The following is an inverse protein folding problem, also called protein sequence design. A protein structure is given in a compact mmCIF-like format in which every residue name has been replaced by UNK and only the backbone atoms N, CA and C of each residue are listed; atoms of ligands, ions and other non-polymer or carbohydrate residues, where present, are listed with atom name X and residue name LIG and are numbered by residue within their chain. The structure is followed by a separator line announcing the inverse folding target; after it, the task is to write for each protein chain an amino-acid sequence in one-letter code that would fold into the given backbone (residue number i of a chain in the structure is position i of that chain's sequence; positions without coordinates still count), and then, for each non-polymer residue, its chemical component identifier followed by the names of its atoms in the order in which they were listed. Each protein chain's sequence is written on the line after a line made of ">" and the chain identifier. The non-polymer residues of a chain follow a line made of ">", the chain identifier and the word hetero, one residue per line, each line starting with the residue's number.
data_IF_196451115783
#
_entry.id   IF_196451115783
#
_cell.length_a   1.000
_cell.length_b   1.000
_cell.length_c   1.000
_cell.angle_alpha   90.00
_cell.angle_beta   90.00
_cell.angle_gamma   90.00
#
_symmetry.space_group_name_H-M   'P 1'
#
loop_
_entity.id
_entity.type
_entity.pdbx_description
1 polymer ?
#
# COMPACT_ATOMS: atom_id res chain seq x y z
N UNK A 1 -2.54 64.95 -19.55
CA UNK A 1 -2.96 64.20 -20.59
C UNK A 1 -3.01 62.69 -19.54
N UNK A 2 -3.02 62.59 -18.47
CA UNK A 2 -2.68 61.31 -17.53
C UNK A 2 -4.21 60.91 -17.01
N UNK A 3 -4.68 62.27 -16.66
CA UNK A 3 -6.36 62.04 -15.94
C UNK A 3 -7.42 61.50 -16.99
N UNK A 4 -7.04 61.45 -18.29
CA UNK A 4 -8.14 60.52 -19.37
C UNK A 4 -7.81 59.06 -19.83
N UNK A 5 -6.48 58.81 -19.23
CA UNK A 5 -6.04 57.51 -19.79
C UNK A 5 -6.59 56.61 -18.42
N UNK A 6 -6.84 56.63 -17.51
CA UNK A 6 -7.33 56.34 -16.43
C UNK A 6 -8.50 55.96 -16.19
N UNK A 7 -9.70 57.28 -16.77
CA UNK A 7 -10.40 57.40 -16.44
C UNK A 7 -11.30 56.27 -18.27
N UNK A 8 -10.56 55.94 -19.11
CA UNK A 8 -10.67 55.00 -20.18
C UNK A 8 -10.53 53.29 -19.83
N UNK A 9 -9.73 53.01 -18.94
CA UNK A 9 -9.54 52.04 -18.34
C UNK A 9 -10.24 51.54 -17.39
N UNK A 10 -10.84 52.49 -16.58
CA UNK A 10 -11.85 52.28 -15.65
C UNK A 10 -13.27 51.64 -16.65
N UNK A 11 -13.95 52.59 -17.74
CA UNK A 11 -14.25 52.26 -18.52
C UNK A 11 -14.69 50.68 -19.11
N UNK A 12 -13.36 50.67 -19.46
CA UNK A 12 -13.23 48.84 -20.11
C UNK A 12 -13.36 47.75 -19.16
N UNK A 13 -13.07 48.28 -17.91
CA UNK A 13 -12.91 46.74 -16.43
C UNK A 13 -14.77 46.97 -15.94
N UNK A 14 -15.17 47.81 -16.26
CA UNK A 14 -16.50 47.96 -15.83
C UNK A 14 -17.46 47.13 -17.08
N UNK A 15 -17.06 47.25 -18.34
CA UNK A 15 -17.83 46.77 -19.75
C UNK A 15 -17.19 45.26 -19.77
N UNK A 16 -16.26 44.88 -19.10
CA UNK A 16 -15.61 43.54 -18.90
C UNK A 16 -16.49 42.90 -17.61
N UNK A 17 -16.42 43.25 -16.96
CA UNK A 17 -17.34 43.13 -15.70
C UNK A 17 -19.07 42.81 -15.66
N UNK A 18 -19.54 43.60 -16.98
CA UNK A 18 -20.50 43.25 -17.04
C UNK A 18 -21.06 42.02 -18.09
N UNK A 19 -19.96 42.00 -19.04
CA UNK A 19 -19.66 40.80 -19.74
C UNK A 19 -19.76 39.70 -19.25
N UNK A 20 -19.02 39.54 -18.24
CA UNK A 20 -19.20 38.24 -17.34
C UNK A 20 -20.33 37.89 -16.66
N UNK A 21 -20.75 38.95 -15.75
CA UNK A 21 -22.25 38.86 -15.05
C UNK A 21 -23.54 38.65 -16.24
N UNK A 22 -23.10 38.62 -17.56
CA UNK A 22 -24.49 38.28 -18.37
C UNK A 22 -23.87 37.00 -19.03
N UNK A 23 -22.73 36.21 -19.29
CA UNK A 23 -22.59 35.20 -19.39
C UNK A 23 -22.95 34.02 -18.16
N UNK A 24 -22.43 34.65 -16.76
CA UNK A 24 -23.13 33.82 -15.68
C UNK A 24 -24.82 33.48 -15.59
N UNK A 25 -25.60 34.63 -15.85
CA UNK A 25 -26.65 34.80 -16.38
C UNK A 25 -27.02 33.77 -17.37
N UNK A 26 -26.49 33.75 -18.56
CA UNK A 26 -26.58 32.73 -19.47
C UNK A 26 -26.73 31.14 -19.50
N UNK A 27 -25.81 30.90 -18.18
CA UNK A 27 -25.17 29.90 -17.54
C UNK A 27 -26.22 29.01 -16.61
N UNK A 28 -26.52 30.03 -15.76
CA UNK A 28 -27.70 30.06 -14.89
C UNK A 28 -28.75 29.50 -15.88
N UNK A 29 -29.70 30.24 -16.70
CA UNK A 29 -30.55 30.21 -17.54
C UNK A 29 -30.80 28.63 -18.45
N UNK A 30 -29.32 28.09 -18.95
CA UNK A 30 -29.37 26.79 -19.20
C UNK A 30 -29.56 25.78 -18.08
N UNK A 31 -29.33 25.99 -16.88
CA UNK A 31 -29.26 24.72 -15.98
C UNK A 31 -30.98 24.74 -15.67
N UNK A 32 -31.66 25.81 -15.65
CA UNK A 32 -32.95 26.04 -14.78
C UNK A 32 -34.01 25.06 -16.39
N UNK A 33 -33.21 25.07 -17.50
CA UNK A 33 -34.17 24.24 -18.90
C UNK A 33 -34.13 23.34 -18.50
N UNK A 34 -32.94 22.27 -18.12
CA UNK A 34 -32.82 21.02 -18.01
C UNK A 34 -33.71 20.37 -16.98
N UNK A 35 -34.44 20.98 -16.40
CA UNK A 35 -35.39 20.71 -14.97
C UNK A 35 -36.75 20.18 -15.67
N UNK A 36 -37.35 20.82 -17.18
CA UNK A 36 -38.25 20.84 -17.31
C UNK A 36 -39.10 19.50 -18.29
N UNK A 37 -37.95 18.49 -17.64
CA UNK A 37 -37.79 16.72 -18.69
C UNK A 37 -38.70 16.01 -18.03
N UNK A 38 -38.64 16.38 -16.58
CA UNK A 38 -39.16 15.23 -15.92
C UNK A 38 -40.61 15.28 -15.61
N UNK A 39 -41.56 14.34 -15.47
CA UNK A 39 -42.85 14.05 -15.49
C UNK A 39 -43.56 14.96 -14.57
N UNK A 40 -44.72 15.34 -14.89
CA UNK A 40 -45.31 15.99 -13.64
C UNK A 40 -45.67 15.63 -12.02
N UNK A 41 -45.75 14.20 -12.14
CA UNK A 41 -45.76 13.04 -10.74
C UNK A 41 -44.23 13.45 -10.01
N UNK A 42 -43.09 13.30 -10.77
CA UNK A 42 -42.25 13.12 -10.49
C UNK A 42 -41.60 14.48 -9.76
N UNK A 43 -42.14 15.62 -9.94
CA UNK A 43 -42.02 17.59 -9.64
C UNK A 43 -42.47 17.50 -8.26
N UNK A 44 -43.86 16.67 -8.18
CA UNK A 44 -44.58 16.98 -7.49
C UNK A 44 -44.14 16.15 -5.92
N UNK A 45 -43.41 15.22 -6.37
CA UNK A 45 -42.89 13.80 -5.60
C UNK A 45 -41.64 14.73 -4.17
N UNK A 46 -40.88 15.05 -5.68
CA UNK A 46 -39.64 16.15 -4.80
C UNK A 46 -39.96 17.72 -4.55
N UNK A 47 -41.34 18.49 -5.16
CA UNK A 47 -41.64 19.31 -4.09
C UNK A 47 -41.83 19.19 -2.82
N UNK A 48 -42.55 17.90 -2.45
CA UNK A 48 -42.92 17.51 -0.85
C UNK A 48 -42.18 16.89 -0.36
N UNK A 49 -40.77 16.13 -0.57
CA UNK A 49 -39.98 15.74 -0.70
C UNK A 49 -38.86 17.03 0.12
N UNK A 50 -38.93 18.18 -0.54
CA UNK A 50 -38.32 19.30 -0.29
C UNK A 50 -39.25 19.77 0.92
N UNK A 51 -40.27 20.07 0.95
CA UNK A 51 -40.64 21.11 1.68
C UNK A 51 -40.77 20.11 2.94
N UNK A 52 -40.44 18.86 3.42
CA UNK A 52 -40.98 18.64 4.48
C UNK A 52 -39.35 18.40 5.13
N UNK A 53 -38.36 19.09 5.07
CA UNK A 53 -37.27 19.23 5.29
C UNK A 53 -36.98 20.30 6.20
N UNK A 54 -37.36 21.11 6.70
CA UNK A 54 -37.55 22.33 8.07
C UNK A 54 -38.14 21.65 9.14
N UNK A 55 -38.35 20.41 9.34
CA UNK A 55 -39.31 19.94 10.64
C UNK A 55 -38.77 18.46 10.64
N UNK A 56 -37.60 18.26 10.29
CA UNK A 56 -36.40 17.10 10.46
C UNK A 56 -35.58 17.50 12.03
N UNK A 57 -36.32 17.19 13.12
CA UNK A 57 -35.70 17.24 14.35
C UNK A 57 -34.42 16.36 13.61
N UNK A 58 -32.99 17.20 14.33
CA UNK A 58 -31.50 16.32 14.51
C UNK A 58 -31.66 16.28 15.85
N UNK A 59 -31.40 14.82 16.07
CA UNK A 59 -31.02 13.96 17.46
C UNK A 59 -29.84 14.93 18.25
N UNK A 60 -29.53 14.95 19.19
CA UNK A 60 -28.18 15.44 19.42
C UNK A 60 -27.27 14.74 19.76
N UNK A 61 -26.85 14.54 19.08
CA UNK A 61 -25.08 13.79 19.40
C UNK A 61 -24.14 14.58 18.72
N UNK A 62 -23.34 14.90 19.52
CA UNK A 62 -22.30 15.66 19.32
C UNK A 62 -20.69 14.27 18.99
N UNK A 63 -21.24 13.67 17.94
CA UNK A 63 -19.96 13.20 17.41
C UNK A 63 -19.78 13.30 15.87
N UNK A 64 -19.36 14.18 15.45
CA UNK A 64 -18.45 14.26 14.09
C UNK A 64 -18.50 12.70 13.52
N UNK A 65 -18.72 12.34 12.30
CA UNK A 65 -18.14 10.97 11.28
C UNK A 65 -17.02 11.22 11.84
N UNK A 66 -16.11 10.25 12.71
CA UNK A 66 -14.54 10.14 12.22
C UNK A 66 -15.02 9.24 11.57
N UNK A 67 -14.08 9.36 9.87
CA UNK A 67 -13.42 9.21 9.32
C UNK A 67 -12.02 8.64 10.03
N UNK A 68 -11.75 7.00 10.24
CA UNK A 68 -10.91 6.31 10.98
C UNK A 68 -9.52 6.53 10.25
N UNK A 69 -9.23 8.02 10.58
CA UNK A 69 -8.10 8.56 9.91
C UNK A 69 -7.12 7.15 10.32
N UNK A 70 -5.89 6.73 9.22
CA UNK A 70 -5.11 5.66 9.40
C UNK A 70 -4.12 5.30 10.11
N UNK A 71 -4.83 6.10 11.62
CA UNK A 71 -3.58 5.80 12.64
C UNK A 71 -3.41 4.17 13.06
N UNK A 72 -2.23 3.76 12.80
CA UNK A 72 -2.11 2.28 13.36
C UNK A 72 -2.28 2.53 15.32
N UNK A 73 -2.43 1.49 15.56
CA UNK A 73 -2.92 1.64 16.72
C UNK A 73 -2.14 1.93 17.73
N UNK A 74 -0.94 2.30 17.83
CA UNK A 74 0.16 2.90 18.59
C UNK A 74 0.89 4.26 17.99
N UNK A 75 0.38 5.03 16.78
CA UNK A 75 1.24 6.25 16.37
C UNK A 75 1.44 7.19 17.45
N UNK A 76 2.42 8.25 17.75
CA UNK A 76 2.63 9.18 18.33
C UNK A 76 1.80 10.46 17.41
N UNK A 77 1.85 11.48 17.64
CA UNK A 77 1.52 12.64 16.69
C UNK A 77 3.12 13.21 16.39
N UNK A 78 3.18 12.79 15.67
CA UNK A 78 4.29 13.43 14.50
C UNK A 78 5.38 12.58 13.40
N UNK A 79 5.22 11.08 13.71
CA UNK A 79 6.18 10.38 13.10
C UNK A 79 5.21 9.21 12.43
N UNK A 80 3.86 9.13 11.98
CA UNK A 80 3.03 8.24 11.52
C UNK A 80 3.23 7.17 10.84
N UNK A 81 4.49 6.77 10.77
CA UNK A 81 5.15 5.71 10.01
C UNK A 81 5.08 4.70 10.36
N UNK A 82 4.47 3.63 10.05
CA UNK A 82 4.64 1.59 10.61
C UNK A 82 5.73 1.84 10.55
N UNK A 83 6.47 1.32 11.97
CA UNK A 83 7.64 0.02 11.85
C UNK A 83 7.31 -0.96 11.77
N UNK A 84 8.53 -1.95 11.10
CA UNK A 84 8.48 -3.59 11.00
C UNK A 84 10.40 -3.41 11.77
N UNK A 85 9.51 -4.40 13.04
CA UNK A 85 10.43 -4.76 13.61
C UNK A 85 11.23 -6.08 13.12
N UNK A 86 12.65 -6.57 12.85
CA UNK A 86 13.47 -7.51 12.62
C UNK A 86 13.50 -8.07 13.93
N UNK A 87 13.35 -9.08 14.42
CA UNK A 87 13.89 -9.77 15.45
C UNK A 87 14.12 -11.04 15.01
N UNK A 88 15.42 -11.86 15.78
CA UNK A 88 15.75 -13.36 16.08
C UNK A 88 17.17 -13.59 16.30
N UNK A 89 17.47 -14.83 16.26
CA UNK A 89 18.41 -15.42 16.78
C UNK A 89 19.77 -14.77 15.85
N UNK A 90 21.15 -14.86 16.00
CA UNK A 90 22.14 -14.71 15.58
C UNK A 90 22.36 -15.39 14.78
N UNK A 91 22.75 -14.77 13.04
CA UNK A 91 22.78 -15.68 12.04
C UNK A 91 21.52 -16.39 11.62
N UNK A 92 20.56 -15.67 11.91
CA UNK A 92 19.29 -16.64 11.15
C UNK A 92 18.55 -15.73 9.90
N UNK A 93 19.51 -14.55 9.30
CA UNK A 93 19.48 -14.29 8.26
C UNK A 93 18.53 -12.81 7.98
N UNK A 94 18.29 -12.45 9.14
CA UNK A 94 17.49 -11.15 9.56
C UNK A 94 17.93 -9.17 8.50
N UNK A 95 19.21 -9.45 8.34
CA UNK A 95 20.02 -8.52 7.88
C UNK A 95 20.10 -9.18 5.85
N UNK A 96 20.06 -9.99 5.81
CA UNK A 96 20.31 -10.76 4.49
C UNK A 96 18.63 -10.29 4.31
N UNK A 97 17.96 -10.50 4.86
CA UNK A 97 16.28 -10.62 4.12
C UNK A 97 16.45 -9.00 4.03
N UNK A 98 16.79 -8.21 5.25
CA UNK A 98 16.41 -6.47 5.05
C UNK A 98 17.47 -6.09 3.42
N UNK A 99 18.39 -6.66 3.09
CA UNK A 99 19.17 -6.40 2.24
C UNK A 99 18.56 -6.22 0.63
N UNK A 100 18.13 -8.06 0.54
CA UNK A 100 17.47 -8.50 -0.47
C UNK A 100 15.88 -7.37 -0.50
N UNK A 101 15.43 -7.60 0.29
CA UNK A 101 13.89 -7.19 -0.42
C UNK A 101 14.11 -5.17 -0.18
N UNK A 102 14.80 -4.33 0.19
CA UNK A 102 14.77 -3.29 0.33
C UNK A 102 16.12 -2.72 -0.29
N UNK A 103 16.98 -3.28 -0.41
CA UNK A 103 18.58 -2.71 -1.30
C UNK A 103 18.57 -3.22 -2.49
N UNK A 104 17.62 -4.26 -2.88
CA UNK A 104 17.80 -4.81 -4.18
C UNK A 104 19.03 -6.10 -4.42
N UNK A 105 19.61 -6.22 -3.38
CA UNK A 105 20.68 -6.61 -3.17
C UNK A 105 20.96 -8.33 -3.67
N UNK A 106 21.81 -8.58 -4.95
CA UNK A 106 21.30 -10.14 -5.40
C UNK A 106 21.68 -11.41 -4.12
N UNK A 107 20.65 -12.45 -3.63
CA UNK A 107 21.02 -12.94 -2.48
C UNK A 107 22.48 -13.96 -2.34
N UNK A 108 23.10 -13.93 -3.92
CA UNK A 108 24.10 -14.20 -3.37
C UNK A 108 25.66 -13.29 -2.75
N UNK A 109 25.31 -12.21 -3.03
CA UNK A 109 26.00 -11.40 -2.30
C UNK A 109 25.90 -11.07 -0.67
N UNK A 110 24.79 -11.68 -0.28
CA UNK A 110 24.03 -11.31 0.98
C UNK A 110 25.68 -12.22 1.81
N UNK A 111 26.12 -13.44 1.44
CA UNK A 111 27.18 -14.32 2.53
C UNK A 111 28.37 -13.06 2.64
N UNK A 112 28.54 -12.08 2.19
CA UNK A 112 29.28 -10.67 2.55
C UNK A 112 28.90 -9.99 3.44
N UNK A 113 27.57 -10.02 4.08
CA UNK A 113 27.05 -9.22 5.10
C UNK A 113 27.78 -9.28 6.47
N UNK A 114 28.40 -8.37 6.99
CA UNK A 114 29.14 -8.60 8.21
C UNK A 114 27.64 -8.71 9.11
N UNK A 115 28.11 -8.98 10.55
CA UNK A 115 27.51 -9.31 11.66
C UNK A 115 27.26 -7.94 12.30
N UNK A 116 25.87 -7.37 11.87
CA UNK A 116 25.27 -6.84 12.83
C UNK A 116 25.51 -6.20 14.27
N UNK A 117 25.81 -5.49 14.81
CA UNK A 117 26.60 -5.09 16.51
C UNK A 117 25.61 -4.01 16.70
N UNK A 118 25.16 -3.16 15.87
CA UNK A 118 24.25 -2.03 16.41
C UNK A 118 22.99 -2.04 15.61
N UNK A 119 21.55 -1.39 16.26
CA UNK A 119 20.12 -1.50 15.07
C UNK A 119 20.42 -0.42 14.71
N UNK A 120 20.22 -1.47 12.92
CA UNK A 120 20.40 -0.65 11.56
C UNK A 120 18.80 0.12 11.45
N UNK A 121 18.12 1.26 11.52
CA UNK A 121 17.13 2.21 11.25
C UNK A 121 16.94 2.03 9.99
N UNK A 122 16.16 1.72 8.55
CA UNK A 122 16.25 2.03 7.78
C UNK A 122 14.85 2.67 7.27
N UNK A 123 14.71 3.62 6.80
CA UNK A 123 13.52 4.72 6.04
C UNK A 123 13.58 4.42 4.79
N UNK A 124 12.09 3.85 4.08
CA UNK A 124 12.05 3.74 2.69
C UNK A 124 10.87 4.28 2.49
N UNK A 125 11.35 5.21 1.47
CA UNK A 125 10.52 5.77 0.59
C UNK A 125 9.59 5.46 -0.77
N UNK A 126 8.82 4.78 -0.60
CA UNK A 126 7.85 3.94 -0.84
C UNK A 126 6.69 4.38 -1.23
N UNK A 127 4.95 4.03 -2.14
CA UNK A 127 4.14 4.28 -1.89
C UNK A 127 3.21 4.67 -0.38
N UNK A 128 4.22 3.52 0.67
CA UNK A 128 3.88 3.39 2.24
C UNK A 128 5.29 3.56 2.74
N UNK A 129 5.58 5.17 3.26
CA UNK A 129 6.73 5.39 4.14
C UNK A 129 6.86 4.13 5.16
N UNK A 130 7.76 3.21 5.32
CA UNK A 130 7.89 2.51 6.67
C UNK A 130 9.14 2.40 6.67
N UNK A 131 9.50 2.02 8.41
CA UNK A 131 10.53 2.21 8.71
C UNK A 131 11.41 0.65 9.17
N UNK A 132 12.31 0.63 8.66
CA UNK A 132 12.56 -1.32 8.60
C UNK A 132 14.30 -1.10 9.67
N UNK A 133 13.82 -1.63 11.16
CA UNK A 133 15.09 -1.76 12.24
C UNK A 133 15.50 -3.70 12.52
N UNK A 134 16.35 -3.73 12.36
CA UNK A 134 17.18 -4.47 11.93
C UNK A 134 17.69 -4.48 13.37
N UNK A 135 17.85 -5.54 14.17
CA UNK A 135 18.41 -5.66 15.77
C UNK A 135 19.00 -7.27 15.86
N UNK A 136 20.65 -6.81 16.40
CA UNK A 136 21.26 -7.31 16.63
C UNK A 136 20.45 -8.68 17.79
N UNK A 137 20.84 -10.00 17.26
CA UNK A 137 20.30 -11.20 17.71
C UNK A 137 21.28 -11.54 19.08
N UNK A 138 22.30 -10.77 19.82
CA UNK A 138 22.80 -11.24 21.36
C UNK A 138 22.63 -9.99 22.45
N UNK A 139 21.97 -9.31 21.64
CA UNK A 139 20.74 -8.24 22.65
C UNK A 139 20.12 -9.20 23.54
N UNK A 140 19.91 -9.13 25.14
CA UNK A 140 18.39 -9.11 25.66
C UNK A 140 18.04 -8.17 26.30
N UNK A 141 16.46 -7.73 24.47
CA UNK A 141 15.95 -6.33 24.51
C UNK A 141 15.46 -5.92 25.45
N UNK A 142 15.10 -6.83 27.12
CA UNK A 142 14.76 -6.75 28.38
C UNK A 142 15.53 -5.47 29.12
N UNK A 143 16.97 -5.58 29.00
CA UNK A 143 17.84 -4.86 30.00
C UNK A 143 17.08 -3.31 30.02
N UNK A 144 17.15 -2.92 30.76
CA UNK A 144 16.60 -1.41 31.19
C UNK A 144 17.59 -0.46 30.78
N UNK A 145 18.90 -0.85 30.41
CA UNK A 145 19.64 0.31 29.23
C UNK A 145 19.26 0.32 28.08
N UNK A 146 17.88 -0.48 27.23
CA UNK A 146 17.48 0.03 26.01
C UNK A 146 15.91 0.69 26.52
N UNK A 147 16.24 1.81 25.41
CA UNK A 147 14.83 1.93 25.93
C UNK A 147 13.40 1.62 25.08
N UNK A 148 13.14 0.71 25.52
CA UNK A 148 12.18 -0.22 24.82
C UNK A 148 10.74 0.61 24.44
N UNK A 149 10.71 1.90 25.68
CA UNK A 149 9.63 1.99 25.08
C UNK A 149 9.41 3.05 23.84
N UNK A 150 10.38 3.54 23.87
CA UNK A 150 10.92 4.58 22.27
C UNK A 150 10.63 3.28 20.94
N UNK A 151 11.49 2.32 21.20
CA UNK A 151 11.02 0.87 20.20
C UNK A 151 10.15 0.36 19.84
N UNK A 152 9.24 0.21 20.88
CA UNK A 152 8.09 -0.93 21.15
C UNK A 152 6.74 -0.04 20.53
N UNK A 153 6.77 1.35 21.08
CA UNK A 153 5.83 1.75 21.02
C UNK A 153 5.36 2.70 19.68
N UNK A 154 5.85 2.79 18.80
CA UNK A 154 5.54 2.91 17.31
C UNK A 154 5.43 1.77 16.16
N UNK A 155 5.22 0.36 16.58
CA UNK A 155 5.11 -0.71 15.97
C UNK A 155 4.24 -0.98 15.27
N UNK A 156 4.06 -1.40 14.24
CA UNK A 156 3.08 -2.16 13.17
C UNK A 156 3.36 -3.30 13.45
N UNK A 157 4.33 -4.27 13.17
CA UNK A 157 4.40 -5.55 13.12
C UNK A 157 5.99 -5.69 13.64
N UNK A 158 5.90 -7.05 14.64
CA UNK A 158 6.97 -7.75 15.14
C UNK A 158 7.28 -8.80 13.81
N UNK A 159 8.32 -8.97 13.47
CA UNK A 159 9.04 -10.03 12.47
C UNK A 159 10.09 -10.82 13.62
N UNK A 160 9.54 -12.00 13.09
CA UNK A 160 11.14 -12.99 14.30
C UNK A 160 11.35 -14.13 13.18
N UNK A 161 12.97 -13.95 13.37
CA UNK A 161 13.17 -14.92 11.95
C UNK A 161 13.93 -16.02 13.06
N UNK A 162 13.36 -17.13 12.45
CA UNK A 162 13.78 -18.65 12.73
C UNK A 162 14.87 -19.12 11.60
N UNK A 163 15.96 -19.59 11.97
CA UNK A 163 16.48 -20.60 11.06
C UNK A 163 15.87 -22.06 11.03
N UNK A 164 15.73 -22.59 9.77
CA UNK A 164 15.23 -23.83 9.79
C UNK A 164 16.33 -24.75 9.51
N UNK A 165 17.52 -24.26 9.27
CA UNK A 165 18.64 -25.35 9.21
C UNK A 165 19.49 -25.03 10.54
N UNK A 166 19.51 -24.30 11.66
CA UNK A 166 20.08 -24.50 13.07
C UNK A 166 19.37 -25.19 13.69
N UNK A 167 19.75 -25.26 14.90
CA UNK A 167 19.15 -25.60 16.23
C UNK A 167 17.81 -24.20 17.02
N UNK A 168 16.28 -24.76 16.01
CA UNK A 168 16.01 -23.84 16.43
C UNK A 168 14.82 -23.41 17.90
N UNK A 169 14.95 -24.30 19.17
CA UNK A 169 14.39 -24.59 20.25
C UNK A 169 15.13 -23.28 21.15
N UNK A 170 16.03 -22.91 20.51
CA UNK A 170 16.39 -21.55 21.87
C UNK A 170 15.57 -20.22 21.31
N UNK A 171 15.43 -20.37 19.40
CA UNK A 171 15.05 -19.34 19.36
C UNK A 171 13.63 -19.42 19.51
N UNK A 172 12.61 -20.41 19.73
CA UNK A 172 10.97 -20.76 20.21
C UNK A 172 11.06 -20.31 21.48
N UNK A 173 12.40 -20.80 22.89
CA UNK A 173 12.40 -20.50 23.72
C UNK A 173 12.64 -18.59 23.76
N UNK A 174 13.02 -18.00 22.92
CA UNK A 174 12.90 -16.62 22.65
C UNK A 174 12.23 -15.76 22.54
N UNK A 175 11.32 -16.70 21.59
CA UNK A 175 10.12 -15.43 20.73
C UNK A 175 9.24 -15.47 21.94
N UNK A 176 9.17 -16.98 22.92
CA UNK A 176 7.65 -17.24 23.81
C UNK A 176 8.17 -16.18 24.92
N UNK A 177 9.55 -15.99 25.34
CA UNK A 177 10.20 -14.69 26.48
C UNK A 177 9.06 -13.56 25.81
N UNK A 178 9.61 -13.34 24.50
CA UNK A 178 9.59 -12.28 23.86
C UNK A 178 7.70 -11.63 23.72
N UNK A 179 7.21 -12.76 23.46
CA UNK A 179 5.80 -12.15 22.85
C UNK A 179 4.99 -12.47 24.56
N UNK A 180 5.40 -13.01 25.52
CA UNK A 180 4.77 -12.94 26.96
C UNK A 180 5.21 -11.28 27.63
N UNK A 181 6.40 -10.68 27.08
CA UNK A 181 6.81 -9.67 27.77
C UNK A 181 6.24 -8.63 26.90
N UNK A 182 5.76 -8.58 25.57
CA UNK A 182 5.44 -7.58 25.02
C UNK A 182 3.54 -7.96 24.69
N UNK A 183 2.98 -8.99 25.23
CA UNK A 183 1.49 -8.90 25.49
C UNK A 183 1.07 -8.27 27.19
N UNK A 184 1.95 -8.30 27.64
CA UNK A 184 1.67 -6.86 29.23
C UNK A 184 1.88 -5.48 28.66
N UNK A 185 2.27 -5.20 27.52
CA UNK A 185 2.65 -3.46 26.87
C UNK A 185 2.00 -3.04 26.11
N UNK A 186 1.86 -4.18 24.96
CA UNK A 186 1.54 -3.73 23.41
C UNK A 186 0.47 -4.77 23.18
N UNK A 187 -0.69 -5.16 23.26
CA UNK A 187 -1.85 -6.49 22.81
C UNK A 187 -2.20 -6.02 21.65
N UNK A 188 -2.00 -4.71 20.95
CA UNK A 188 -2.07 -5.09 19.30
C UNK A 188 -1.22 -4.80 18.14
N UNK A 189 -0.56 -5.85 19.17
CA UNK A 189 1.15 -5.55 17.95
C UNK A 189 0.60 -7.08 17.02
N UNK A 190 0.83 -6.89 15.85
CA UNK A 190 0.79 -8.29 14.91
C UNK A 190 2.46 -9.19 15.31
N UNK A 191 2.16 -10.46 15.34
CA UNK A 191 3.04 -10.78 15.50
C UNK A 191 3.68 -12.19 14.53
N UNK A 192 4.53 -12.17 13.53
CA UNK A 192 4.82 -12.68 12.53
C UNK A 192 6.60 -13.50 12.46
N UNK A 193 6.00 -14.80 12.20
CA UNK A 193 7.46 -15.52 12.61
C UNK A 193 7.53 -15.90 10.92
N UNK A 194 8.76 -15.92 10.73
CA UNK A 194 9.41 -16.16 9.48
C UNK A 194 10.12 -17.85 9.78
N UNK A 195 9.52 -18.60 9.09
CA UNK A 195 11.15 -20.13 9.42
C UNK A 195 11.43 -19.90 8.26
N UNK A 196 12.55 -19.67 8.36
CA UNK A 196 13.96 -18.75 7.41
C UNK A 196 14.64 -19.66 6.25
N UNK A 197 15.39 -19.77 5.78
CA UNK A 197 16.11 -20.67 4.86
C UNK A 197 15.78 -22.13 4.80
N UNK A 198 14.36 -21.99 4.00
CA UNK A 198 14.18 -23.49 3.75
C UNK A 198 14.49 -24.02 2.38
N UNK A 199 15.41 -23.22 1.73
CA UNK A 199 16.12 -23.40 0.25
C UNK A 199 16.88 -24.75 0.75
N UNK A 200 17.64 -25.08 1.62
CA UNK A 200 18.35 -25.86 2.09
C UNK A 200 17.81 -27.49 2.76
N UNK A 201 16.33 -27.62 2.52
CA UNK A 201 15.17 -28.19 2.88
C UNK A 201 14.87 -29.31 1.89
N UNK A 202 14.54 -30.60 2.19
CA UNK A 202 13.78 -31.15 1.22
C UNK A 202 12.10 -30.88 1.26
N UNK A 203 11.68 -31.02 0.42
CA UNK A 203 10.14 -30.68 0.20
C UNK A 203 8.86 -31.26 1.49
N UNK A 204 10.17 -32.48 1.78
CA UNK A 204 8.72 -33.49 3.04
C UNK A 204 9.61 -32.53 4.31
N UNK A 205 10.57 -32.44 4.12
CA UNK A 205 11.44 -31.81 5.52
C UNK A 205 10.67 -30.29 5.62
N UNK A 206 10.80 -29.83 4.80
CA UNK A 206 10.11 -28.86 5.23
C UNK A 206 8.65 -28.44 5.51
N UNK A 207 7.74 -29.51 5.29
CA UNK A 207 6.43 -29.73 5.70
C UNK A 207 6.78 -29.81 6.99
N UNK A 208 7.02 -30.49 7.61
CA UNK A 208 7.67 -31.35 8.68
C UNK A 208 8.08 -30.16 9.73
N UNK A 209 8.66 -29.65 9.41
CA UNK A 209 9.64 -28.70 10.27
C UNK A 209 8.76 -27.37 10.37
N UNK A 210 8.36 -27.27 9.77
CA UNK A 210 6.81 -25.84 9.73
C UNK A 210 5.89 -26.44 10.97
N UNK A 211 5.27 -27.55 10.56
CA UNK A 211 4.65 -27.96 11.61
C UNK A 211 5.00 -28.13 12.92
N UNK A 212 6.19 -28.69 13.13
CA UNK A 212 6.91 -29.02 14.10
C UNK A 212 7.37 -27.70 15.07
N UNK A 213 7.68 -26.71 14.10
CA UNK A 213 8.11 -25.10 14.58
C UNK A 213 6.36 -24.85 14.96
N UNK A 214 5.08 -25.00 14.53
CA UNK A 214 3.99 -24.38 14.96
C UNK A 214 3.90 -25.16 15.97
N UNK A 215 3.57 -26.17 16.12
CA UNK A 215 2.93 -26.70 17.28
C UNK A 215 3.60 -26.42 18.30
N UNK A 216 5.22 -26.38 18.34
CA UNK A 216 6.16 -25.97 19.61
C UNK A 216 5.84 -24.63 20.06
N UNK A 217 5.81 -23.72 18.94
CA UNK A 217 5.54 -22.47 19.80
C UNK A 217 3.56 -22.35 20.26
N UNK A 218 2.72 -22.87 19.29
CA UNK A 218 1.88 -22.74 20.19
C UNK A 218 1.72 -23.37 21.55
N UNK A 219 2.09 -24.83 21.32
CA UNK A 219 2.10 -25.72 23.02
C UNK A 219 2.85 -24.70 24.48
N UNK A 220 3.77 -23.96 23.88
CA UNK A 220 4.84 -23.35 24.68
C UNK A 220 3.46 -22.04 25.18
N UNK A 221 3.08 -21.53 24.29
CA UNK A 221 2.24 -20.32 24.28
C UNK A 221 1.26 -20.84 25.41
N UNK A 222 0.55 -21.61 25.05
CA UNK A 222 -0.66 -22.79 25.43
C UNK A 222 -0.22 -22.84 26.91
N UNK A 223 1.03 -23.25 27.46
CA UNK A 223 1.40 -23.59 28.59
C UNK A 223 1.14 -22.29 29.77
N UNK A 224 1.69 -21.67 28.96
CA UNK A 224 1.72 -19.74 29.66
C UNK A 224 0.21 -19.25 29.85
N UNK A 225 -0.56 -20.13 29.08
CA UNK A 225 -1.83 -19.79 29.32
C UNK A 225 -2.59 -18.56 28.11
N UNK A 226 -1.92 -18.63 27.04
CA UNK A 226 -2.04 -17.69 26.35
C UNK A 226 -2.60 -18.67 24.91
N UNK A 227 -3.92 -19.46 24.91
CA UNK A 227 -4.43 -20.03 23.63
C UNK A 227 -4.75 -19.61 22.85
N UNK A 228 -5.20 -18.62 22.27
CA UNK A 228 -5.38 -17.90 20.77
C UNK A 228 -4.64 -16.25 20.69
N UNK A 229 -3.32 -16.53 20.80
CA UNK A 229 -2.38 -15.77 20.03
C UNK A 229 -2.71 -15.31 18.52
N UNK A 230 -2.95 -14.47 18.51
CA UNK A 230 -2.91 -14.18 16.91
C UNK A 230 -1.52 -13.75 15.80
N UNK A 231 -0.42 -15.27 15.92
CA UNK A 231 0.77 -15.44 15.10
C UNK A 231 0.17 -15.87 13.96
N UNK A 232 1.03 -15.74 12.95
CA UNK A 232 1.13 -15.97 11.64
C UNK A 232 2.56 -16.49 11.63
N UNK A 233 2.46 -17.82 10.52
CA UNK A 233 3.75 -18.24 10.03
C UNK A 233 4.40 -18.18 8.30
N UNK A 234 5.48 -17.87 8.46
CA UNK A 234 5.42 -17.69 6.88
C UNK A 234 6.81 -18.51 6.86
N UNK A 235 6.83 -19.32 5.45
CA UNK A 235 8.29 -20.10 5.39
C UNK A 235 8.36 -19.02 3.78
N UNK A 236 9.68 -19.02 4.10
CA UNK A 236 10.70 -18.18 3.40
C UNK A 236 11.87 -17.76 2.75
N UNK A 237 12.09 -17.80 1.87
CA UNK A 237 13.67 -18.10 1.13
C UNK A 237 14.05 -16.74 0.62
N UNK A 238 15.12 -16.66 0.73
CA UNK A 238 16.16 -15.22 -0.14
C UNK A 238 16.01 -15.76 -1.35
N UNK A 239 16.14 -16.91 -2.16
CA UNK A 239 16.62 -17.16 -3.05
C UNK A 239 15.12 -17.35 -3.88
N UNK A 240 14.16 -17.40 -3.21
CA UNK A 240 12.59 -17.55 -3.65
C UNK A 240 11.64 -16.44 -3.84
N UNK A 241 10.66 -16.18 -4.67
CA UNK A 241 10.05 -15.35 -4.01
C UNK A 241 8.95 -14.93 -2.90
N UNK A 242 9.12 -16.26 -1.93
CA UNK A 242 8.25 -16.24 -1.06
C UNK A 242 8.83 -15.61 0.32
N UNK A 243 9.98 -15.08 0.28
CA UNK A 243 10.01 -13.73 1.17
C UNK A 243 9.22 -12.54 0.91
N UNK A 244 9.35 -11.98 -0.28
CA UNK A 244 8.15 -10.65 -0.48
C UNK A 244 6.73 -10.85 -0.52
N UNK A 245 6.15 -12.38 -0.38
CA UNK A 245 5.26 -12.70 -0.61
C UNK A 245 4.84 -12.71 1.11
N UNK A 246 5.59 -12.93 1.98
CA UNK A 246 5.66 -12.55 3.46
C UNK A 246 5.34 -11.60 3.82
N UNK A 247 6.63 -11.08 3.49
CA UNK A 247 6.30 -9.38 3.69
C UNK A 247 5.12 -8.75 3.68
N UNK A 248 4.54 -8.86 2.18
CA UNK A 248 3.23 -8.45 1.50
C UNK A 248 2.20 -8.28 2.32
N UNK A 249 1.58 -10.12 3.40
CA UNK A 249 0.88 -10.10 4.25
C UNK A 249 1.09 -9.65 4.94
N UNK A 250 2.27 -9.53 5.52
CA UNK A 250 2.29 -8.55 6.75
C UNK A 250 1.90 -6.95 6.51
N UNK A 251 2.48 -6.47 5.57
CA UNK A 251 2.44 -5.25 5.12
C UNK A 251 0.84 -5.45 5.16
N UNK A 252 -0.07 -5.89 4.14
CA UNK A 252 -1.39 -6.13 4.63
C UNK A 252 -2.11 -5.36 5.61
N UNK A 253 -1.70 -6.56 6.16
CA UNK A 253 -1.98 -6.42 8.09
C UNK A 253 -1.57 -4.89 8.93
N UNK A 254 -0.64 -4.09 8.26
CA UNK A 254 -0.95 -2.88 8.64
C UNK A 254 -1.58 -1.52 8.28
N UNK A 255 -1.87 -1.81 6.88
CA UNK A 255 -2.96 -1.03 6.19
C UNK A 255 -4.13 -0.92 6.71
N UNK A 256 -5.20 0.11 7.12
CA UNK A 256 -6.12 -0.17 7.76
C UNK A 256 -7.34 -0.31 7.15
N UNK A 257 -7.40 0.72 5.90
CA UNK A 257 -7.96 0.60 4.53
C UNK A 257 -7.90 -0.81 3.60
N UNK A 258 -7.11 -1.76 4.35
CA UNK A 258 -7.10 -3.04 3.28
C UNK A 258 -8.48 -3.83 2.61
N UNK A 259 -10.04 -3.97 3.82
CA UNK A 259 -10.85 -3.73 3.20
C UNK A 259 -11.28 -3.01 2.06
N UNK A 260 -11.34 -2.38 2.10
CA UNK A 260 -12.25 -1.09 0.87
C UNK A 260 -11.07 -1.26 -0.22
N UNK A 261 -9.62 -1.52 -0.17
CA UNK A 261 -8.91 -1.79 -1.93
C UNK A 261 -9.25 -3.16 -2.08
N UNK A 262 -9.23 -4.30 -1.08
CA UNK A 262 -9.68 -5.67 -1.56
C UNK A 262 -11.06 -5.63 -2.26
N UNK A 263 -12.32 -5.03 -2.17
CA UNK A 263 -13.40 -4.78 -2.15
C UNK A 263 -13.71 -3.97 -4.20
N UNK A 264 -12.63 -2.94 -3.71
CA UNK A 264 -12.35 -2.67 -5.47
C UNK A 264 -12.05 -3.08 -6.34
N UNK A 265 -10.90 -3.72 -6.25
CA UNK A 265 -10.04 -5.13 -6.89
C UNK A 265 -11.11 -6.16 -7.27
N UNK A 266 -12.47 -6.88 -5.99
CA UNK A 266 -13.06 -7.54 -6.20
C UNK A 266 -14.39 -7.17 -7.69
N UNK A 267 -14.34 -5.74 -7.06
CA UNK A 267 -15.40 -5.50 -7.95
C UNK A 267 -14.66 -5.52 -9.55
N UNK A 268 -13.31 -4.83 -10.08
CA UNK A 268 -12.78 -4.81 -11.26
C UNK A 268 -12.22 -6.09 -11.64
N UNK A 269 -12.33 -7.41 -10.68
CA UNK A 269 -12.31 -8.27 -11.25
C UNK A 269 -13.80 -8.98 -11.68
N UNK A 270 -14.91 -9.04 -10.90
CA UNK A 270 -15.88 -9.17 -10.89
C UNK A 270 -16.35 -8.87 -12.73
N UNK A 271 -16.34 -7.03 -12.50
CA UNK A 271 -16.72 -6.68 -14.29
C UNK A 271 -15.72 -6.92 -15.13
N UNK A 272 -14.55 -6.88 -15.22
CA UNK A 272 -13.91 -7.57 -16.55
C UNK A 272 -13.20 -8.74 -16.32
N UNK A 273 -13.95 -9.81 -15.52
CA UNK A 273 -13.51 -11.56 -15.70
C UNK A 273 -12.24 -11.73 -15.53
N UNK A 274 -11.44 -10.76 -14.30
CA UNK A 274 -10.12 -11.05 -14.45
C UNK A 274 -10.24 -12.33 -13.28
N UNK A 275 -9.22 -13.18 -13.45
CA UNK A 275 -8.78 -14.31 -12.59
C UNK A 275 -8.12 -13.95 -11.14
N UNK A 276 -7.43 -13.48 -11.84
CA UNK A 276 -6.29 -12.78 -10.08
C UNK A 276 -5.58 -11.34 -10.47
N UNK A 277 -6.36 -10.22 -9.27
CA UNK A 277 -5.71 -9.18 -9.71
C UNK A 277 -4.71 -8.36 -8.47
N UNK A 278 -3.81 -8.22 -8.56
CA UNK A 278 -2.26 -7.69 -7.58
C UNK A 278 -2.25 -6.46 -8.03
N UNK A 279 -1.98 -5.31 -6.94
CA UNK A 279 -1.43 -4.18 -6.58
C UNK A 279 -0.08 -4.07 -6.29
N UNK A 280 0.54 -4.16 -6.91
CA UNK A 280 2.21 -4.14 -6.45
C UNK A 280 2.64 -2.50 -6.11
N UNK A 281 3.75 -2.57 -5.33
CA UNK A 281 4.76 -1.38 -5.31
C UNK A 281 5.88 -1.81 -6.72
N UNK A 282 6.53 -0.82 -7.11
CA UNK A 282 7.41 -1.11 -8.61
C UNK A 282 8.53 -1.37 -7.81
N UNK A 283 8.93 -0.29 -6.91
CA UNK A 283 9.81 -0.57 -6.21
C UNK A 283 10.58 -1.95 -5.34
N UNK A 284 9.68 -1.79 -4.18
CA UNK A 284 10.00 -3.21 -3.65
C UNK A 284 9.61 -4.58 -4.08
N UNK A 285 8.19 -4.60 -5.36
CA UNK A 285 8.21 -5.33 -5.58
C UNK A 285 7.52 -6.76 -4.71
N UNK A 286 6.60 -5.66 -3.65
CA UNK A 286 5.41 -6.02 -2.74
C UNK A 286 4.47 -5.51 -3.19
N UNK A 287 3.19 -6.79 -2.82
CA UNK A 287 2.07 -6.22 -3.21
C UNK A 287 1.26 -5.68 -2.09
N UNK A 288 0.79 -4.88 -1.86
CA UNK A 288 -0.30 -3.75 -1.35
C UNK A 288 -1.37 -4.28 -1.05
N UNK A 289 -2.62 -4.85 -2.00
CA UNK A 289 -3.66 -5.58 -2.05
C UNK A 289 -3.76 -6.42 -3.08
N UNK A 290 -4.38 -7.40 -2.50
CA UNK A 290 -5.07 -8.21 -3.89
C UNK A 290 -6.57 -8.70 -3.67
N UNK A 291 -7.04 -9.35 -4.67
CA UNK A 291 -8.34 -9.75 -4.74
C UNK A 291 -8.37 -11.16 -3.74
N UNK A 292 -9.82 -11.02 -3.56
CA UNK A 292 -10.44 -12.09 -2.29
C UNK A 292 -10.05 -13.69 -2.98
N UNK A 293 -9.44 -13.77 -4.15
CA UNK A 293 -9.39 -15.14 -5.11
C UNK A 293 -7.74 -15.90 -4.31
N UNK A 294 -7.47 -17.08 -4.10
CA UNK A 294 -6.18 -17.87 -3.24
C UNK A 294 -4.80 -17.26 -3.72
N UNK A 295 -4.49 -16.82 -3.32
CA UNK A 295 -2.87 -16.32 -3.93
C UNK A 295 -2.21 -17.66 -3.89
N UNK A 296 -1.51 -18.13 -5.16
CA UNK A 296 -0.62 -19.02 -5.32
C UNK A 296 1.02 -18.32 -5.40
N UNK A 297 1.38 -18.88 -5.04
CA UNK A 297 3.21 -18.22 -5.05
C UNK A 297 3.88 -18.64 -6.58
N UNK A 298 3.41 -19.39 -7.40
CA UNK A 298 3.76 -19.30 -9.01
C UNK A 298 3.27 -18.31 -9.63
N UNK A 299 1.85 -17.78 -9.34
CA UNK A 299 1.23 -16.24 -9.98
C UNK A 299 1.72 -15.34 -9.38
N UNK A 300 2.48 -14.99 -8.25
CA UNK A 300 3.18 -14.26 -7.73
C UNK A 300 4.72 -13.91 -8.52
N UNK A 301 4.88 -15.57 -8.50
CA UNK A 301 6.54 -15.14 -9.32
C UNK A 301 6.17 -14.71 -10.64
N UNK A 302 5.21 -15.08 -11.64
CA UNK A 302 5.30 -14.57 -13.08
C UNK A 302 4.86 -12.75 -12.69
N UNK A 303 4.18 -12.98 -11.52
CA UNK A 303 3.61 -10.96 -12.34
C UNK A 303 5.27 -10.26 -10.87
N UNK A 304 5.81 -10.60 -10.66
CA UNK A 304 7.17 -10.20 -10.15
C UNK A 304 8.18 -10.22 -10.79
N UNK A 305 8.42 -11.39 -11.95
CA UNK A 305 9.35 -10.99 -12.89
C UNK A 305 8.70 -9.86 -14.02
N UNK A 306 7.71 -10.35 -14.39
CA UNK A 306 6.40 -9.34 -15.53
C UNK A 306 6.83 -7.92 -15.42
N UNK A 307 6.96 -7.74 -13.88
CA UNK A 307 7.48 -6.09 -13.39
C UNK A 307 8.76 -5.70 -13.91
N UNK A 308 9.70 -6.76 -13.62
CA UNK A 308 10.98 -6.46 -14.06
C UNK A 308 11.18 -6.70 -15.46
N UNK A 309 10.69 -7.23 -16.40
CA UNK A 309 10.90 -7.22 -17.90
C UNK A 309 10.15 -5.91 -18.21
N UNK A 310 9.33 -5.52 -17.65
CA UNK A 310 8.51 -3.88 -17.92
C UNK A 310 9.68 -2.98 -18.00
N UNK A 311 9.92 -2.90 -16.48
CA UNK A 311 10.62 -1.75 -15.72
C UNK A 311 12.12 -1.77 -16.67
N UNK A 312 12.84 -3.28 -16.94
CA UNK A 312 14.25 -2.68 -17.66
C UNK A 312 14.12 -2.58 -19.20
N UNK A 313 12.58 -2.85 -19.70
CA UNK A 313 12.42 -2.49 -21.05
C UNK A 313 11.66 -0.98 -21.25
N UNK A 314 11.62 -0.66 -20.18
CA UNK A 314 10.89 0.99 -19.74
C UNK A 314 12.70 1.72 -19.85
N UNK A 315 13.13 1.46 -18.98
CA UNK A 315 14.43 1.73 -18.82
C UNK A 315 15.68 1.83 -20.22
N UNK A 316 15.31 0.76 -21.07
CA UNK A 316 16.10 0.64 -21.90
C UNK A 316 15.59 1.60 -23.50
N UNK A 317 14.11 2.01 -23.49
CA UNK A 317 13.52 2.49 -24.88
C UNK A 317 12.28 3.38 -23.87
N UNK A 318 12.52 4.12 -22.89
CA UNK A 318 11.98 4.73 -22.06
C UNK A 318 12.17 6.06 -22.95
N UNK A 319 12.01 7.27 -23.23
CA UNK A 319 12.14 8.03 -23.61
C UNK A 319 12.11 8.82 -22.22
N UNK A 320 13.08 9.71 -21.61
CA UNK A 320 12.79 11.36 -21.34
C UNK A 320 12.06 12.39 -21.79
N UNK A 321 11.10 12.00 -21.46
CA UNK A 321 10.35 13.47 -21.76
C UNK A 321 10.80 14.51 -21.05
N UNK A 322 11.16 15.80 -21.60
CA UNK A 322 10.93 16.83 -20.79
C UNK A 322 10.51 17.07 -20.20
N UNK A 323 10.57 17.65 -18.88
CA UNK A 323 9.33 18.28 -17.72
C UNK A 323 9.06 19.79 -18.30
N UNK A 324 8.19 19.74 -18.98
CA UNK A 324 7.31 20.76 -20.21
C UNK A 324 6.27 21.22 -18.57
N UNK A 325 6.31 22.52 -17.42
CA UNK A 325 5.60 22.29 -16.62
C UNK A 325 4.28 22.90 -16.61
N UNK A 326 3.09 22.47 -16.22
CA UNK A 326 2.10 23.47 -15.66
C UNK A 326 1.12 23.70 -16.81
N UNK A 327 1.00 22.57 -17.88
CA UNK A 327 -0.07 22.42 -19.03
C UNK A 327 -0.78 21.54 -18.56
N UNK A 328 -2.19 21.83 -17.96
CA UNK A 328 -3.28 20.86 -17.99
C UNK A 328 -4.08 19.68 -19.11
N UNK A 329 -2.73 20.17 -20.17
CA UNK A 329 -3.51 19.15 -21.47
C UNK A 329 -2.68 18.22 -21.95
N UNK A 330 -2.16 16.96 -21.16
CA UNK A 330 -1.93 16.20 -22.04
C UNK A 330 -2.92 14.79 -21.98
N UNK A 331 -3.58 15.71 -23.09
CA UNK A 331 -4.73 13.95 -23.60
C UNK A 331 -3.61 13.13 -24.77
N UNK A 332 -3.18 12.46 -24.76
CA UNK A 332 -2.17 11.69 -25.32
C UNK A 332 -1.16 10.43 -24.99
N UNK A 333 -0.67 10.82 -23.70
CA UNK A 333 0.25 9.25 -23.31
C UNK A 333 0.37 9.17 -21.89
N UNK A 334 -0.65 8.30 -21.71
CA UNK A 334 -1.59 7.85 -20.99
C UNK A 334 -0.02 6.54 -20.25
N UNK A 335 -0.63 6.24 -18.84
CA UNK A 335 0.06 4.80 -18.05
C UNK A 335 0.95 4.28 -18.80
N UNK A 336 2.15 3.88 -18.47
CA UNK A 336 2.71 2.55 -19.02
C UNK A 336 1.69 1.92 -18.75
N UNK A 337 1.16 0.95 -20.39
CA UNK A 337 0.04 0.38 -20.62
C UNK A 337 0.80 -1.33 -20.89
N UNK A 338 1.10 -2.15 -20.68
CA UNK A 338 1.51 -3.41 -21.20
C UNK A 338 0.92 -4.62 -20.73
N UNK A 339 1.02 -5.45 -22.19
CA UNK A 339 -0.35 -6.66 -22.44
C UNK A 339 1.12 -7.65 -22.51
N UNK A 340 0.96 -8.81 -22.45
CA UNK A 340 1.67 -9.80 -22.99
C UNK A 340 0.92 -11.00 -22.85
N UNK A 341 0.66 -11.89 -23.96
CA UNK A 341 -0.03 -13.10 -24.00
C UNK A 341 0.79 -14.33 -23.91
N UNK A 342 0.51 -15.29 -22.77
CA UNK A 342 1.66 -16.24 -22.54
C UNK A 342 1.30 -17.72 -23.58
N UNK A 343 2.08 -17.94 -24.54
CA UNK A 343 1.48 -18.87 -25.72
C UNK A 343 1.80 -20.25 -24.86
N UNK A 344 2.48 -21.20 -24.32
CA UNK A 344 2.57 -22.09 -23.15
C UNK A 344 1.78 -22.78 -22.10
N UNK A 345 1.14 -22.21 -21.74
CA UNK A 345 0.21 -22.23 -20.76
C UNK A 345 -1.29 -22.29 -20.80
N UNK A 346 -1.87 -22.74 -21.36
CA UNK A 346 -3.66 -22.04 -21.76
C UNK A 346 -4.22 -20.34 -22.58
N UNK A 347 -3.12 -20.06 -22.98
CA UNK A 347 -3.38 -18.66 -23.39
C UNK A 347 -3.90 -17.48 -22.62
N UNK A 348 -2.89 -17.40 -21.87
CA UNK A 348 -3.26 -16.53 -20.23
C UNK A 348 -2.89 -15.47 -20.89
N UNK A 349 -3.45 -14.15 -20.31
CA UNK A 349 -3.07 -12.90 -20.44
C UNK A 349 -2.55 -12.13 -18.93
N UNK A 350 -1.37 -11.30 -19.65
CA UNK A 350 -0.95 -10.64 -18.35
C UNK A 350 -1.03 -9.21 -18.49
N UNK A 351 -1.73 -8.77 -18.04
CA UNK A 351 -2.00 -6.72 -18.32
C UNK A 351 -1.36 -6.39 -17.07
N UNK A 352 -0.82 -5.42 -17.21
CA UNK A 352 0.22 -4.47 -16.48
C UNK A 352 -0.10 -3.58 -17.26
N UNK A 353 -0.72 -2.07 -15.54
CA UNK A 353 -0.65 -0.96 -16.09
C UNK A 353 -0.80 -0.20 -14.50
N UNK A 354 0.16 1.13 -15.49
CA UNK A 354 0.95 1.71 -13.80
C UNK A 354 -0.58 2.68 -13.72
N UNK A 355 -0.49 2.84 -12.41
CA UNK A 355 -1.68 3.48 -11.52
C UNK A 355 -1.27 4.47 -11.29
N UNK A 356 0.45 5.19 -10.23
CA UNK A 356 0.65 5.98 -10.02
C UNK A 356 2.16 5.47 -10.16
N UNK A 357 3.80 6.61 -10.05
CA UNK A 357 4.85 6.60 -9.60
C UNK A 357 5.24 5.51 -9.12
N UNK A 358 4.62 5.44 -7.92
CA UNK A 358 4.87 3.83 -7.12
C UNK A 358 4.22 2.44 -7.23
N UNK A 359 3.01 2.53 -7.46
CA UNK A 359 1.90 1.21 -7.86
C UNK A 359 1.48 1.22 -9.11
N UNK A 360 1.58 0.04 -9.69
CA UNK A 360 1.77 -0.81 -10.58
C UNK A 360 0.41 -2.20 -10.72
N UNK A 361 -1.09 -2.08 -11.21
CA UNK A 361 -1.87 -3.25 -11.35
C UNK A 361 -1.20 -4.06 -12.17
N UNK A 362 -1.15 -5.44 -11.31
CA UNK A 362 -1.14 -6.21 -12.48
C UNK A 362 -2.00 -8.04 -12.26
N UNK A 363 -2.61 -7.95 -13.68
CA UNK A 363 -3.65 -8.86 -13.48
C UNK A 363 -3.43 -9.87 -14.56
N UNK A 364 -4.08 -11.11 -13.90
CA UNK A 364 -3.84 -12.13 -14.64
C UNK A 364 -5.71 -12.70 -15.22
N UNK A 365 -5.26 -12.94 -16.65
CA UNK A 365 -6.68 -13.07 -17.30
C UNK A 365 -6.58 -14.24 -18.39
N UNK A 366 -7.65 -14.83 -17.87
CA UNK A 366 -8.19 -16.41 -18.89
C UNK A 366 -8.29 -16.21 -20.14
N UNK A 367 -8.88 -17.29 -20.32
CA UNK A 367 -8.97 -17.65 -22.28
C UNK A 367 -10.18 -16.79 -22.79
N UNK A 368 -10.36 -15.83 -22.65
CA UNK A 368 -11.60 -14.93 -23.44
C UNK A 368 -10.89 -13.89 -24.12
N UNK A 369 -10.39 -13.96 -25.25
CA UNK A 369 -9.93 -13.03 -25.89
C UNK A 369 -9.75 -10.93 -25.27
N UNK A 370 -8.94 -10.82 -24.87
CA UNK A 370 -8.74 -9.66 -24.04
C UNK A 370 -8.67 -8.80 -24.89
N UNK A 371 -8.18 -8.66 -26.23
CA UNK A 371 -7.63 -7.63 -27.35
C UNK A 371 -9.59 -7.28 -27.46
N UNK A 372 -10.03 -7.93 -27.73
CA UNK A 372 -11.38 -7.08 -28.21
C UNK A 372 -12.45 -6.69 -26.99
N UNK A 373 -12.61 -6.90 -25.75
CA UNK A 373 -12.53 -6.26 -24.83
C UNK A 373 -11.35 -4.93 -24.04
N UNK A 374 -10.40 -5.31 -24.40
CA UNK A 374 -9.46 -4.14 -24.04
C UNK A 374 -10.25 -2.92 -23.74
N UNK A 375 -11.08 -2.12 -24.29
CA UNK A 375 -11.60 -0.92 -24.41
C UNK A 375 -12.28 -0.91 -22.81
N UNK A 376 -12.61 -1.56 -22.47
CA UNK A 376 -14.05 -1.75 -21.30
C UNK A 376 -13.09 -2.17 -19.94
N UNK A 377 -11.67 -2.97 -20.34
CA UNK A 377 -10.59 -3.51 -19.28
C UNK A 377 -10.30 -2.21 -19.27
N UNK A 378 -9.49 -1.21 -19.95
CA UNK A 378 -8.84 0.53 -19.80
C UNK A 378 -10.11 1.23 -19.19
N UNK A 379 -11.45 1.24 -19.85
CA UNK A 379 -12.26 1.90 -18.79
C UNK A 379 -12.68 1.78 -17.31
N UNK A 380 -12.41 0.09 -16.96
CA UNK A 380 -13.16 0.20 -15.85
C UNK A 380 -11.72 -0.08 -15.20
N UNK A 381 -10.43 0.07 -15.13
CA UNK A 381 -9.09 0.64 -14.32
C UNK A 381 -8.81 2.10 -14.38
N UNK A 382 -9.19 2.36 -15.32
CA UNK A 382 -9.83 4.24 -15.01
C UNK A 382 -10.60 4.46 -13.81
N UNK A 383 -11.38 3.53 -13.68
CA UNK A 383 -12.43 3.68 -12.88
C UNK A 383 -11.55 3.62 -11.37
N UNK A 384 -11.03 2.57 -11.35
CA UNK A 384 -10.79 1.89 -10.12
C UNK A 384 -9.56 3.07 -9.97
N UNK A 385 -8.07 3.42 -10.68
CA UNK A 385 -7.58 4.42 -10.44
C UNK A 385 -8.09 5.76 -9.81
N UNK A 386 -9.55 6.30 -10.18
CA UNK A 386 -9.81 7.36 -10.04
C UNK A 386 -10.75 7.22 -8.08
N UNK A 387 -11.15 5.88 -8.12
CA UNK A 387 -11.69 5.43 -7.09
C UNK A 387 -10.28 4.92 -5.77
N UNK A 388 -8.98 4.65 -6.20
CA UNK A 388 -7.91 4.61 -5.53
C UNK A 388 -7.58 6.11 -5.15
N UNK A 389 -7.49 6.94 -6.10
CA UNK A 389 -7.81 8.46 -5.69
C UNK A 389 -8.00 9.01 -4.69
N UNK A 390 -9.40 8.37 -4.28
CA UNK A 390 -10.42 8.68 -3.63
C UNK A 390 -9.85 8.07 -1.83
N UNK A 391 -9.31 7.05 -1.79
CA UNK A 391 -9.16 6.35 -1.02
C UNK A 391 -8.34 6.70 0.07
N UNK A 392 -7.06 6.93 -1.28
CA UNK A 392 -5.85 7.81 -0.57
C UNK A 392 -6.10 9.26 -0.69
N UNK A 393 -7.03 9.71 -0.53
CA UNK A 393 -6.79 11.09 -0.56
C UNK A 393 -5.18 12.14 -0.52
N UNK A 394 -4.93 13.11 -1.07
CA UNK A 394 -3.54 13.19 -0.67
C UNK A 394 -3.31 14.30 0.98
N UNK A 395 -3.92 13.45 1.81
CA UNK A 395 -3.15 13.53 3.29
C UNK A 395 -1.62 13.31 3.01
N UNK A 396 -1.32 14.31 3.29
CA UNK A 396 0.30 14.57 4.32
C UNK A 396 1.74 14.50 3.04
N UNK A 397 1.18 14.31 1.70
CA UNK A 397 2.54 14.37 0.79
C UNK A 397 2.83 16.28 0.81
N UNK A 398 1.40 17.04 0.47
CA UNK A 398 1.79 18.69 0.62
C UNK A 398 1.77 18.82 1.81
N UNK A 399 1.77 18.56 2.74
CA UNK A 399 2.18 19.43 4.37
C UNK A 399 3.78 19.20 4.64
N UNK A 400 4.45 18.29 3.95
CA UNK A 400 5.52 18.54 3.92
C UNK A 400 6.56 19.05 3.30
N UNK A 401 6.14 19.23 1.75
CA UNK A 401 6.37 20.03 0.39
C UNK A 401 6.50 21.38 0.46
N UNK A 402 5.36 22.02 1.91
CA UNK A 402 5.15 23.52 1.77
C UNK A 402 6.02 23.89 3.00
N UNK A 403 6.40 23.17 4.11
CA UNK A 403 7.08 23.28 4.94
C UNK A 403 8.67 23.65 4.58
N UNK A 404 9.37 22.36 3.57
CA UNK A 404 10.13 22.45 3.33
C UNK A 404 10.76 23.83 2.25
N UNK A 405 9.69 24.03 1.50
CA UNK A 405 9.68 25.59 0.56
C UNK A 405 9.76 27.19 1.53
N UNK A 406 9.10 26.84 2.41
CA UNK A 406 8.83 28.10 3.55
C UNK A 406 10.45 28.05 4.48
N UNK A 407 11.23 26.94 4.65
CA UNK A 407 12.30 27.03 4.84
C UNK A 407 13.58 27.68 4.14
N UNK A 408 13.39 27.03 2.81
CA UNK A 408 14.51 27.06 1.66
C UNK A 408 14.66 28.84 1.45
N UNK A 409 13.02 29.55 1.54
CA UNK A 409 12.86 30.63 1.39
C UNK A 409 13.17 31.79 2.53
N UNK A 410 13.29 31.22 3.58
CA UNK A 410 13.93 32.27 4.74
C UNK A 410 15.35 32.17 4.66
N UNK A 411 16.15 31.18 4.32
CA UNK A 411 17.72 30.97 4.30
C UNK A 411 18.70 31.64 2.98
N UNK A 412 17.07 32.57 2.32
CA UNK A 412 18.18 33.78 1.18
C UNK A 412 18.07 34.95 1.38
#
# INVERSE_FOLDING_TARGET
>A
MESRYLSQQRSAAVDAARNITRENAQEKAQTSASSSLLKPSAQLTMDRFLQDLPNAEQPPVDFSPQYHTGRVPNSKAGDGKPRLLLMGQRRSGKSSISSVVFHKLPPSETLYLETTYRIKKESMHSFMDFQVWDLPGHLDYFDPAFDTDNIFEEIGALIWVIDAQDEYLDAIARLNMTILNLQQSYPNINVEVFVHKVDGLSDDFRGDTFRDIIQRVQDELSDHGYEQAPISFYQTSIYDQSIFEAFSKVIQKLIPQLPTLEALLNNLCGACNIEKAYLFDIMSKIYIATDTSPTDIGSYEICSDYIDVVIDVSEIYGWDRPDDGDNESEMGNNDAESLITMEKKNSRYLYLREINKYLALVCIMGQDNPAEKKALIDYNVGVFQAGLKQVFPKSDREAQVEIRNIHDSLDQ
#
